data_IF_930678555839
#
_entry.id   IF_930678555839
#
_cell.length_a   1.000
_cell.length_b   1.000
_cell.length_c   1.000
_cell.angle_alpha   90.00
_cell.angle_beta   90.00
_cell.angle_gamma   90.00
#
_symmetry.space_group_name_H-M   'P 1'
#
loop_
_entity.id
_entity.type
_entity.pdbx_description
1 polymer ?
#
# COMPACT_ATOMS: atom_id res chain seq x y z
N UNK A 1 19.58 -9.91 -2.78
CA UNK A 1 18.48 -9.74 -3.48
C UNK A 1 17.93 -7.73 -3.58
N UNK A 2 17.52 -7.38 -4.60
CA UNK A 2 17.30 -6.45 -3.86
C UNK A 2 15.75 -5.96 -4.62
N UNK A 3 15.14 -5.42 -3.63
CA UNK A 3 13.74 -5.24 -4.15
C UNK A 3 13.51 -4.24 -5.06
N UNK A 4 12.54 -5.18 -6.22
CA UNK A 4 11.83 -4.55 -7.03
C UNK A 4 11.37 -2.83 -6.59
N UNK A 5 10.75 -2.79 -5.57
CA UNK A 5 10.24 -1.52 -5.57
C UNK A 5 11.43 0.05 -5.06
N UNK A 6 12.31 -0.62 -4.98
CA UNK A 6 13.36 0.58 -4.96
C UNK A 6 14.12 1.31 -5.97
N UNK A 7 13.65 2.81 -5.60
CA UNK A 7 13.89 4.27 -6.15
C UNK A 7 13.25 5.05 -6.32
N UNK A 8 14.61 6.24 -4.93
CA UNK A 8 13.84 7.36 -4.55
C UNK A 8 13.75 8.25 -5.71
N UNK A 9 12.58 9.15 -5.64
CA UNK A 9 12.47 10.62 -5.90
C UNK A 9 11.43 11.68 -5.71
N UNK A 10 12.07 12.23 -5.12
CA UNK A 10 11.00 13.28 -4.08
C UNK A 10 11.13 14.31 -5.29
N UNK A 11 9.41 14.72 -5.17
CA UNK A 11 8.68 15.53 -5.74
C UNK A 11 7.52 15.35 -4.87
N UNK A 12 6.57 16.78 -4.80
CA UNK A 12 5.53 16.86 -3.88
C UNK A 12 4.55 16.04 -4.57
N UNK A 13 4.11 15.05 -4.39
CA UNK A 13 2.98 14.22 -4.26
C UNK A 13 1.55 14.71 -3.56
N UNK A 14 0.52 14.93 -4.74
CA UNK A 14 -0.58 14.69 -4.69
C UNK A 14 -1.00 13.81 -3.83
N UNK A 15 -1.47 14.10 -2.51
CA UNK A 15 -1.92 12.80 -1.22
C UNK A 15 -3.68 12.67 -1.55
N UNK A 16 -4.03 11.69 -1.96
CA UNK A 16 -5.47 11.60 -1.97
C UNK A 16 -6.28 10.87 -0.90
N UNK A 17 -7.07 11.15 0.04
CA UNK A 17 -7.31 10.81 1.24
C UNK A 17 -8.43 10.05 0.95
N UNK A 18 -8.51 8.84 1.27
CA UNK A 18 -9.94 7.93 0.49
C UNK A 18 -10.81 7.05 2.08
N UNK A 19 -11.76 7.55 2.44
CA UNK A 19 -12.37 6.41 3.17
C UNK A 19 -13.07 5.17 2.96
N UNK A 20 -11.91 3.99 3.21
CA UNK A 20 -12.21 3.05 2.67
C UNK A 20 -13.06 1.83 3.66
N UNK A 21 -13.40 2.30 5.04
CA UNK A 21 -14.52 1.85 5.62
C UNK A 21 -15.10 2.82 7.05
N UNK A 22 -15.91 3.06 7.62
CA UNK A 22 -16.49 3.95 8.67
C UNK A 22 -15.26 4.53 9.36
N UNK A 23 -13.91 3.85 9.59
CA UNK A 23 -12.98 3.58 10.63
C UNK A 23 -11.65 3.96 10.01
N UNK A 24 -11.89 3.73 8.91
CA UNK A 24 -10.17 3.90 8.29
C UNK A 24 -10.34 4.51 6.89
N UNK A 25 -9.26 5.44 7.01
CA UNK A 25 -9.20 6.30 6.21
C UNK A 25 -7.53 6.05 5.41
N UNK A 26 -7.46 5.92 4.29
CA UNK A 26 -5.91 5.50 3.05
C UNK A 26 -5.58 6.63 2.71
N UNK A 27 -4.17 6.78 2.65
CA UNK A 27 -3.62 7.68 2.00
C UNK A 27 -3.06 7.35 1.22
N UNK A 28 -3.45 7.49 -0.48
CA UNK A 28 -2.97 7.35 -1.69
C UNK A 28 -1.93 8.69 -1.86
N UNK A 29 -0.55 7.77 -2.47
CA UNK A 29 0.38 8.78 -3.10
C UNK A 29 0.75 8.02 -3.74
N UNK A 30 1.44 9.21 -4.59
CA UNK A 30 1.79 9.21 -6.33
C UNK A 30 3.53 9.22 -6.40
N UNK A 31 4.00 8.90 -5.58
CA UNK A 31 5.30 9.05 -6.00
C UNK A 31 5.99 8.40 -7.34
N UNK A 32 5.87 7.19 -7.52
CA UNK A 32 6.36 6.79 -8.70
C UNK A 32 5.15 6.62 -9.71
N UNK A 33 5.89 6.52 -11.48
CA UNK A 33 5.28 6.14 -12.25
C UNK A 33 4.51 4.56 -12.41
N UNK A 34 5.32 3.69 -11.26
CA UNK A 34 5.18 1.84 -12.07
C UNK A 34 4.43 1.71 -10.55
N UNK A 35 3.79 2.83 -9.55
CA UNK A 35 3.63 1.74 -8.27
C UNK A 35 2.94 3.18 -7.19
N UNK A 36 2.25 2.62 -6.88
CA UNK A 36 1.08 3.46 -5.96
C UNK A 36 1.54 3.24 -4.52
N UNK A 37 1.42 4.10 -3.71
CA UNK A 37 1.39 3.42 -2.41
C UNK A 37 0.10 4.14 -1.43
N UNK A 38 -0.14 3.66 -0.64
CA UNK A 38 -1.20 3.75 0.39
C UNK A 38 -0.51 3.75 1.52
N UNK A 39 -0.59 4.32 2.34
CA UNK A 39 -0.99 4.13 3.75
C UNK A 39 -1.62 4.25 4.62
N UNK A 40 -1.44 3.98 5.84
CA UNK A 40 -2.63 4.22 7.14
C UNK A 40 -2.48 5.10 8.27
N UNK A 41 -2.49 5.41 8.94
CA UNK A 41 -2.63 5.65 10.61
C UNK A 41 -2.47 4.42 11.28
N UNK A 42 -1.57 3.93 11.91
CA UNK A 42 -1.08 2.80 12.28
C UNK A 42 -2.35 2.96 13.62
N UNK A 43 -2.95 3.52 14.12
CA UNK A 43 -4.23 3.33 15.31
C UNK A 43 -5.39 2.87 14.21
N UNK A 44 -5.47 3.06 12.97
CA UNK A 44 -6.93 2.80 12.31
C UNK A 44 -7.38 1.85 12.24
N UNK A 45 -6.58 0.40 11.25
CA UNK A 45 -7.25 -0.97 10.90
C UNK A 45 -7.30 -1.85 12.56
N UNK A 46 -8.31 -1.71 12.89
CA UNK A 46 -8.70 -2.35 14.41
C UNK A 46 -9.39 -3.22 13.33
N UNK A 47 -9.30 -4.79 14.03
CA UNK A 47 -10.03 -5.86 13.19
C UNK A 47 -9.87 -6.23 12.45
N UNK A 48 -10.02 -7.31 11.93
CA UNK A 48 -10.20 -8.28 10.67
C UNK A 48 -10.89 -7.45 9.43
N UNK A 49 -12.31 -6.99 10.21
CA UNK A 49 -13.24 -6.51 8.80
C UNK A 49 -12.34 -4.56 8.41
N UNK A 50 -11.64 -3.99 9.21
CA UNK A 50 -10.76 -3.14 8.66
C UNK A 50 -9.61 -3.59 7.87
N UNK A 51 -9.25 -4.36 8.06
CA UNK A 51 -7.92 -5.27 6.90
C UNK A 51 -8.58 -5.97 5.96
N UNK A 52 -9.73 -6.34 5.91
CA UNK A 52 -10.62 -6.81 4.62
C UNK A 52 -10.83 -6.26 3.68
N UNK A 53 -11.44 -5.08 4.36
CA UNK A 53 -11.91 -3.54 3.27
C UNK A 53 -10.40 -2.80 2.74
N UNK A 54 -9.30 -2.73 3.74
CA UNK A 54 -8.13 -2.23 2.70
C UNK A 54 -7.78 -3.17 2.12
N UNK A 55 -7.37 -4.41 1.92
CA UNK A 55 -7.14 -5.30 1.18
C UNK A 55 -8.26 -5.23 0.00
N UNK A 56 -9.13 -5.35 0.22
CA UNK A 56 -10.25 -5.01 -1.16
C UNK A 56 -10.00 -3.84 -1.95
N UNK A 57 -9.91 -2.69 -1.21
CA UNK A 57 -9.66 -1.29 -1.65
C UNK A 57 -8.38 -1.42 -2.73
N UNK A 58 -7.05 -2.10 -2.18
CA UNK A 58 -5.46 -2.01 -2.90
C UNK A 58 -6.01 -3.00 -4.44
N UNK A 59 -6.67 -4.39 -3.85
CA UNK A 59 -7.06 -5.33 -5.31
C UNK A 59 -7.38 -4.60 -6.02
N UNK A 60 -8.55 -3.84 -5.73
CA UNK A 60 -9.64 -3.29 -6.82
C UNK A 60 -8.85 -2.16 -7.49
N UNK A 61 -8.25 -1.06 -7.23
CA UNK A 61 -7.30 0.14 -7.37
C UNK A 61 -5.98 -0.59 -8.24
N UNK A 62 -5.54 -1.92 -7.63
CA UNK A 62 -4.38 -2.27 -8.88
C UNK A 62 -4.55 -3.36 -10.05
N UNK A 63 -5.32 -3.72 -9.55
CA UNK A 63 -6.24 -4.43 -10.78
C UNK A 63 -6.70 -3.51 -12.10
N UNK A 64 -7.70 -2.37 -11.59
CA UNK A 64 -8.38 -1.28 -12.31
C UNK A 64 -7.49 -0.28 -12.91
N UNK A 65 -6.23 -0.40 -12.52
CA UNK A 65 -4.80 0.12 -12.94
C UNK A 65 -3.61 -0.34 -13.92
N UNK A 66 -3.65 -1.65 -13.54
CA UNK A 66 -2.93 -2.74 -13.66
C UNK A 66 -1.27 -2.49 -13.19
N UNK A 67 -0.86 -1.96 -12.18
CA UNK A 67 -0.77 -1.34 -11.03
C UNK A 67 -0.36 -2.24 -9.84
N UNK A 68 1.29 -2.12 -9.56
CA UNK A 68 1.42 -2.58 -8.23
C UNK A 68 0.99 -1.66 -7.01
N UNK A 69 0.16 -2.25 -6.41
CA UNK A 69 -0.22 -1.00 -4.55
C UNK A 69 0.47 -2.24 -3.58
N UNK A 70 0.86 -0.88 -2.95
CA UNK A 70 1.76 -1.33 -1.87
C UNK A 70 0.78 -0.71 -0.20
N UNK A 71 0.88 -1.28 0.61
CA UNK A 71 0.40 -1.10 1.73
C UNK A 71 1.13 -0.93 3.10
N UNK A 72 1.73 0.79 3.32
CA UNK A 72 2.44 0.95 4.23
C UNK A 72 1.75 1.38 5.52
N UNK A 73 2.51 1.55 6.72
CA UNK A 73 2.21 2.25 7.77
C UNK A 73 2.18 3.77 7.40
N UNK A 74 1.88 4.24 8.24
CA UNK A 74 2.56 5.58 7.75
C UNK A 74 3.78 6.18 8.18
N UNK A 75 4.52 6.75 7.55
CA UNK A 75 5.96 7.18 7.60
C UNK A 75 6.85 5.83 7.55
N UNK A 76 6.45 4.91 6.98
CA UNK A 76 7.18 3.59 6.69
C UNK A 76 7.30 3.14 5.70
N UNK A 77 7.52 3.92 5.06
CA UNK A 77 7.39 3.62 3.42
C UNK A 77 8.72 2.55 2.82
N UNK A 78 9.94 2.35 3.89
CA UNK A 78 10.45 1.23 3.63
C UNK A 78 10.04 -0.18 3.95
N UNK A 79 8.88 -0.10 4.89
CA UNK A 79 8.64 -1.32 5.19
C UNK A 79 7.00 -1.45 4.78
N UNK A 80 6.98 -1.48 3.54
CA UNK A 80 5.76 -2.04 3.39
C UNK A 80 4.77 -3.58 3.85
N UNK A 81 3.94 -3.77 4.25
CA UNK A 81 2.77 -4.99 4.51
C UNK A 81 2.45 -5.89 3.94
N UNK A 82 1.78 -5.41 2.96
CA UNK A 82 0.85 -5.68 1.98
C UNK A 82 1.13 -5.50 0.49
N UNK A 83 1.29 -6.32 -0.56
CA UNK A 83 1.30 -6.13 -1.99
C UNK A 83 -0.02 -6.26 -2.92
N UNK A 84 0.06 -5.62 -3.75
CA UNK A 84 -1.11 -6.21 -4.69
C UNK A 84 0.19 -6.27 -6.20
N UNK A 85 0.33 -7.91 -6.25
CA UNK A 85 1.12 -8.42 -7.36
C UNK A 85 -0.02 -8.40 -8.63
N UNK A 86 0.27 -7.72 -9.44
CA UNK A 86 -0.75 -7.83 -11.16
C UNK A 86 -0.09 -8.82 -11.39
N UNK A 87 0.24 -9.67 -11.64
CA UNK A 87 0.82 -10.76 -12.55
C UNK A 87 0.10 -12.15 -11.68
N UNK A 88 -0.20 -11.86 -10.92
CA UNK A 88 -1.05 -13.26 -9.96
C UNK A 88 -2.68 -12.78 -9.96
N UNK A 89 -2.86 -11.51 -10.03
CA UNK A 89 -4.07 -10.66 -9.47
C UNK A 89 -4.24 -11.71 -8.01
N UNK A 90 -2.71 -11.47 -6.87
CA UNK A 90 -3.16 -11.17 -5.78
C UNK A 90 -2.69 -10.14 -4.36
N UNK A 91 -2.94 -10.38 -3.71
CA UNK A 91 -2.33 -9.86 -2.19
C UNK A 91 -1.81 -10.54 -1.87
N UNK A 92 -0.66 -9.93 -1.49
CA UNK A 92 0.94 -10.83 -0.86
C UNK A 92 1.22 -10.25 0.17
N UNK A 93 1.21 -11.03 1.71
CA UNK A 93 2.14 -10.33 2.58
C UNK A 93 3.44 -10.12 2.30
N UNK A 94 4.11 -9.03 2.24
CA UNK A 94 5.56 -8.75 2.28
C UNK A 94 6.07 -9.39 3.62
N UNK A 95 7.29 -9.77 3.71
CA UNK A 95 7.56 -10.59 4.42
C UNK A 95 8.54 -9.28 4.89
N UNK A 96 8.23 -8.46 6.36
CA UNK A 96 9.10 -7.42 6.90
C UNK A 96 10.90 -7.78 7.09
N UNK A 97 11.88 -7.39 6.33
CA UNK A 97 13.35 -7.73 6.66
C UNK A 97 13.38 -7.85 8.13
N UNK A 98 13.23 -8.83 8.59
CA UNK A 98 13.90 -9.49 10.32
C UNK A 98 15.85 -8.82 9.61
N UNK A 99 16.27 -7.83 9.86
CA UNK A 99 17.77 -7.65 9.54
C UNK A 99 18.45 -7.15 11.07
N UNK A 100 18.80 -8.11 11.63
CA UNK A 100 20.03 -7.94 12.63
C UNK A 100 20.11 -6.24 13.29
#
# INVERSE_FOLDING_TARGET
MRNPFRKAHSRVGILLRIRVAPELSAHVRFFRTDEIEVDVSPEEPRGQSALDAVCRFLRAVGRRLGKPVVLTLENARDRPLIGYDVATDRLVRIAGHSGQ
#
